data_IF_745701893251
#
_entry.id   IF_745701893251
#
_cell.length_a   1.000
_cell.length_b   1.000
_cell.length_c   1.000
_cell.angle_alpha   90.00
_cell.angle_beta   90.00
_cell.angle_gamma   90.00
#
_symmetry.space_group_name_H-M   'P 1'
#
loop_
_entity.id
_entity.type
_entity.pdbx_description
1 polymer ?
#
# COMPACT_ATOMS: atom_id res chain seq x y z
N UNK A 1 -6.47 21.95 -46.22
CA UNK A 1 -6.13 20.93 -45.71
C UNK A 1 -6.29 21.08 -44.10
N UNK A 2 -6.93 20.42 -43.64
CA UNK A 2 -7.37 20.49 -42.97
C UNK A 2 -6.97 19.22 -41.71
N UNK A 3 -5.77 19.80 -40.44
CA UNK A 3 -5.26 18.51 -40.06
C UNK A 3 -6.23 18.73 -38.54
N UNK A 4 -6.86 17.12 -38.71
CA UNK A 4 -7.53 16.63 -37.83
C UNK A 4 -6.62 15.86 -37.07
N UNK A 5 -6.62 16.76 -35.73
CA UNK A 5 -5.70 16.44 -34.41
C UNK A 5 -7.12 14.81 -33.71
N UNK A 6 -6.02 13.88 -33.54
CA UNK A 6 -6.58 12.96 -32.90
C UNK A 6 -6.60 12.56 -30.97
N UNK A 7 -7.88 13.46 -30.72
CA UNK A 7 -7.90 12.92 -29.10
C UNK A 7 -7.89 12.01 -29.07
N UNK A 8 -6.55 11.16 -28.53
CA UNK A 8 -6.86 9.66 -27.99
C UNK A 8 -7.73 9.66 -26.55
N UNK A 9 -9.07 9.44 -26.51
CA UNK A 9 -9.58 8.89 -25.56
C UNK A 9 -9.47 7.30 -24.92
N UNK A 10 -8.42 7.65 -24.21
CA UNK A 10 -8.22 5.76 -24.02
C UNK A 10 -9.31 5.50 -22.59
N UNK A 11 -9.37 4.38 -23.45
CA UNK A 11 -11.31 3.88 -22.59
C UNK A 11 -10.71 3.33 -21.06
N UNK A 12 -12.02 4.01 -20.13
CA UNK A 12 -11.16 4.29 -18.67
C UNK A 12 -11.44 2.32 -18.81
N UNK A 13 -12.14 1.80 -19.48
CA UNK A 13 -12.00 0.39 -18.75
C UNK A 13 -10.94 -0.68 -19.26
N UNK A 14 -10.12 0.03 -20.69
CA UNK A 14 -8.42 -0.75 -20.97
C UNK A 14 -7.61 -0.33 -19.72
N UNK A 15 -7.69 0.62 -19.15
CA UNK A 15 -7.02 0.96 -17.89
C UNK A 15 -7.27 0.42 -16.82
N UNK A 16 -8.39 -0.36 -16.47
CA UNK A 16 -8.92 -0.85 -15.32
C UNK A 16 -8.70 -2.66 -15.44
N UNK A 17 -8.48 -2.48 -17.17
CA UNK A 17 -8.23 -4.16 -17.35
C UNK A 17 -6.81 -4.60 -16.63
N UNK A 18 -6.03 -3.35 -17.26
CA UNK A 18 -4.37 -3.02 -16.77
C UNK A 18 -3.99 -3.38 -15.29
N UNK A 19 -4.91 -2.46 -14.70
CA UNK A 19 -4.63 -2.12 -13.38
C UNK A 19 -5.01 -3.85 -12.03
N UNK A 20 -6.63 -4.33 -12.88
CA UNK A 20 -6.66 -5.60 -12.11
C UNK A 20 -5.43 -6.71 -12.73
N UNK A 21 -5.07 -6.74 -13.84
CA UNK A 21 -3.68 -7.43 -13.62
C UNK A 21 -2.38 -7.26 -12.96
N UNK A 22 -2.02 -6.03 -12.89
CA UNK A 22 -0.93 -5.83 -12.13
C UNK A 22 -1.34 -6.13 -10.18
N UNK A 23 -2.72 -5.72 -10.09
CA UNK A 23 -3.13 -6.17 -8.93
C UNK A 23 -3.03 -7.80 -8.31
N UNK A 24 -3.19 -8.69 -9.85
CA UNK A 24 -3.09 -10.16 -10.03
C UNK A 24 -1.79 -10.22 -9.72
N UNK A 25 -1.13 -9.65 -10.24
CA UNK A 25 0.26 -10.01 -10.58
C UNK A 25 1.50 -9.42 -8.76
N UNK A 26 0.86 -8.39 -8.34
CA UNK A 26 1.35 -8.00 -7.04
C UNK A 26 0.99 -9.51 -5.81
N UNK A 27 -0.35 -10.07 -6.23
CA UNK A 27 -1.33 -11.15 -5.59
C UNK A 27 -0.56 -12.32 -5.80
N UNK A 28 0.26 -12.46 -7.00
CA UNK A 28 1.37 -13.77 -7.55
C UNK A 28 2.74 -13.65 -6.83
N UNK A 29 3.03 -12.14 -6.47
CA UNK A 29 4.19 -12.10 -5.99
C UNK A 29 3.93 -12.01 -4.16
N UNK A 30 2.70 -12.05 -3.62
CA UNK A 30 2.93 -12.08 -1.84
C UNK A 30 3.34 -13.44 -1.49
N UNK A 31 3.84 -14.45 -2.30
CA UNK A 31 4.59 -15.45 -2.07
C UNK A 31 5.95 -15.26 -2.12
N UNK A 32 6.29 -14.91 -0.56
CA UNK A 32 7.97 -14.54 -0.20
C UNK A 32 8.55 -15.79 -0.46
N UNK A 33 8.25 -17.17 -1.01
CA UNK A 33 8.90 -18.43 -1.13
C UNK A 33 9.48 -18.03 -2.73
N UNK A 34 8.54 -18.12 -3.70
CA UNK A 34 8.50 -18.18 -4.97
C UNK A 34 9.43 -16.41 -5.61
N UNK A 35 9.93 -15.53 -5.09
CA UNK A 35 10.21 -14.71 -5.40
C UNK A 35 11.89 -14.23 -5.20
N UNK A 36 12.32 -15.52 -4.53
CA UNK A 36 14.26 -15.50 -4.00
C UNK A 36 14.32 -15.65 -5.83
N UNK A 37 14.19 -16.38 -6.80
CA UNK A 37 14.67 -17.11 -8.01
C UNK A 37 14.61 -15.35 -9.10
N UNK A 38 13.74 -14.42 -9.01
CA UNK A 38 13.57 -13.39 -9.85
C UNK A 38 14.33 -11.93 -9.29
N UNK A 39 14.95 -11.89 -8.15
CA UNK A 39 15.38 -10.61 -7.73
C UNK A 39 17.17 -10.71 -8.38
N UNK A 40 17.17 -10.31 -10.05
CA UNK A 40 18.48 -10.35 -10.61
C UNK A 40 18.79 -8.68 -11.14
N UNK A 41 18.59 -7.93 -10.37
CA UNK A 41 17.99 -6.54 -10.78
C UNK A 41 17.62 -5.46 -9.93
N UNK A 42 18.13 -5.60 -8.40
CA UNK A 42 18.53 -4.51 -7.30
C UNK A 42 19.70 -3.78 -7.24
N UNK A 43 19.33 -2.37 -7.19
CA UNK A 43 20.35 -0.99 -6.82
C UNK A 43 19.28 -0.56 -5.21
N UNK A 44 20.97 -0.85 -4.47
CA UNK A 44 20.24 -0.67 -3.34
C UNK A 44 20.59 1.28 -2.76
N UNK A 45 20.74 1.58 -3.57
CA UNK A 45 21.27 3.46 -3.46
C UNK A 45 19.84 3.84 -3.46
N UNK A 46 18.74 3.42 -3.93
CA UNK A 46 17.57 4.14 -3.58
C UNK A 46 17.04 4.73 -2.45
N UNK A 47 17.35 5.92 -1.64
CA UNK A 47 16.84 6.37 -0.20
C UNK A 47 15.39 5.65 0.15
N UNK A 48 15.71 5.54 1.98
CA UNK A 48 14.37 5.57 2.44
C UNK A 48 13.31 5.94 2.69
N UNK A 49 13.84 7.14 2.05
CA UNK A 49 12.47 8.18 2.22
C UNK A 49 11.55 8.49 0.89
N UNK A 50 12.16 7.82 -0.11
CA UNK A 50 11.29 7.44 -1.29
C UNK A 50 10.02 6.55 -1.84
N UNK A 51 10.04 5.87 -0.61
CA UNK A 51 8.75 4.85 -0.55
C UNK A 51 7.01 5.65 -0.60
N UNK A 52 6.64 6.48 0.05
CA UNK A 52 5.31 7.11 -0.02
C UNK A 52 5.51 7.66 -0.88
N UNK A 53 5.29 7.10 -2.41
CA UNK A 53 4.68 8.03 -3.67
C UNK A 53 3.49 7.35 -4.29
N UNK A 54 2.34 8.38 -4.41
CA UNK A 54 2.14 9.45 -4.17
C UNK A 54 2.68 9.81 -2.94
N UNK A 55 3.00 10.62 -2.48
CA UNK A 55 3.19 11.40 -1.07
C UNK A 55 2.13 11.89 -0.42
N UNK A 56 2.47 12.30 1.23
CA UNK A 56 1.01 12.48 1.63
C UNK A 56 0.55 13.77 1.66
N UNK A 57 1.01 14.77 0.65
CA UNK A 57 0.87 16.17 0.69
C UNK A 57 -0.09 15.88 -0.93
N UNK A 58 0.17 15.01 -1.88
CA UNK A 58 -0.69 14.79 -2.94
C UNK A 58 -2.10 14.50 -2.99
N UNK A 59 -1.83 12.98 -1.83
CA UNK A 59 -2.83 12.75 -1.74
C UNK A 59 -4.02 13.76 -0.84
N UNK A 60 -3.30 14.35 0.18
CA UNK A 60 -4.29 15.39 1.00
C UNK A 60 -4.54 16.67 -0.23
N UNK A 61 -3.74 16.72 -0.78
CA UNK A 61 -4.82 18.40 -1.62
C UNK A 61 -5.15 17.70 -2.75
N UNK A 62 -5.20 16.53 -3.39
CA UNK A 62 -6.41 15.67 -4.10
C UNK A 62 -7.82 15.85 -3.01
N UNK A 63 -8.20 15.21 -1.78
CA UNK A 63 -8.86 15.20 -1.19
C UNK A 63 -9.63 16.69 -0.65
N UNK A 64 -8.74 17.33 -0.64
CA UNK A 64 -9.03 18.92 -0.60
C UNK A 64 -9.72 19.59 -2.07
N UNK A 65 -9.00 19.33 -2.90
CA UNK A 65 -9.96 20.27 -4.40
C UNK A 65 -10.99 19.07 -4.72
N UNK A 66 -10.72 17.90 -4.96
CA UNK A 66 -12.19 17.14 -4.94
C UNK A 66 -12.62 16.35 -4.48
N UNK A 67 -12.32 15.75 -3.03
CA UNK A 67 -13.01 15.28 -1.84
C UNK A 67 -14.50 15.41 -1.62
N UNK A 68 -14.99 16.91 -2.91
CA UNK A 68 -16.12 16.70 -2.08
C UNK A 68 -17.37 16.26 -3.63
N UNK A 69 -16.64 15.58 -4.25
CA UNK A 69 -17.04 14.79 -5.58
C UNK A 69 -17.22 12.99 -4.73
N UNK A 70 -16.70 13.03 -3.28
CA UNK A 70 -16.93 11.75 -3.15
C UNK A 70 -17.84 11.71 -2.34
N UNK A 71 -18.36 10.63 -2.19
CA UNK A 71 -19.23 10.36 -0.94
C UNK A 71 -18.30 10.33 0.53
N UNK A 72 -19.11 10.94 1.61
CA UNK A 72 -18.06 10.94 2.97
C UNK A 72 -17.23 9.81 3.53
N UNK A 73 -18.56 8.67 3.32
CA UNK A 73 -17.84 7.69 3.55
C UNK A 73 -16.82 7.02 2.64
N UNK A 74 -16.87 7.47 1.47
CA UNK A 74 -15.79 6.67 0.73
C UNK A 74 -14.42 7.49 0.85
N UNK A 75 -14.35 8.79 1.12
CA UNK A 75 -13.38 9.62 1.31
C UNK A 75 -13.12 9.48 2.68
N UNK A 76 -13.84 8.66 4.03
CA UNK A 76 -12.98 8.52 5.06
C UNK A 76 -12.10 7.18 4.78
N UNK A 77 -12.54 6.25 4.29
CA UNK A 77 -12.17 4.86 3.62
C UNK A 77 -10.38 5.17 2.96
N UNK A 78 -10.84 6.08 1.98
CA UNK A 78 -9.64 6.08 1.53
C UNK A 78 -8.40 6.85 2.13
N UNK A 79 -8.88 8.02 2.66
CA UNK A 79 -8.21 9.41 3.94
C UNK A 79 -7.50 7.76 5.24
N UNK A 80 -8.38 7.02 5.28
CA UNK A 80 -7.90 6.11 6.27
C UNK A 80 -6.70 4.88 6.15
N UNK A 81 -7.14 4.38 4.66
CA UNK A 81 -6.23 3.37 4.06
C UNK A 81 -4.92 4.59 3.70
N UNK A 82 -4.63 5.83 3.17
CA UNK A 82 -3.42 6.22 2.95
C UNK A 82 -2.69 6.68 4.19
N UNK A 83 -3.77 7.16 5.46
CA UNK A 83 -3.09 7.12 6.56
C UNK A 83 -2.60 5.64 7.09
N UNK A 84 -3.27 4.63 7.88
CA UNK A 84 -2.64 3.57 7.31
C UNK A 84 -1.27 2.63 6.71
N UNK A 85 -1.29 3.40 5.42
CA UNK A 85 0.36 3.17 4.80
C UNK A 85 0.97 3.63 4.93
N UNK A 86 1.20 5.04 5.53
CA UNK A 86 1.85 6.10 6.24
C UNK A 86 2.51 5.77 7.72
N UNK A 87 1.43 5.20 8.00
CA UNK A 87 2.27 3.98 9.96
C UNK A 87 2.57 2.99 9.33
N UNK A 88 2.25 1.94 8.27
CA UNK A 88 3.11 0.93 8.32
C UNK A 88 4.48 1.28 7.44
N UNK A 89 5.10 2.27 7.00
CA UNK A 89 6.28 2.56 6.60
C UNK A 89 6.97 3.68 7.53
N UNK A 90 6.18 4.14 8.25
CA UNK A 90 7.03 4.65 9.49
C UNK A 90 7.69 3.67 10.07
N UNK A 91 6.94 2.35 10.59
CA UNK A 91 7.17 1.45 11.24
C UNK A 91 8.46 0.70 10.83
N UNK A 92 8.32 0.55 9.39
CA UNK A 92 9.42 -0.56 8.43
C UNK A 92 10.63 0.35 8.66
N UNK A 93 10.10 1.48 8.25
CA UNK A 93 11.88 2.95 9.08
C UNK A 93 12.45 2.55 10.15
N UNK A 94 11.99 2.54 11.19
CA UNK A 94 12.06 2.41 12.76
C UNK A 94 12.70 0.80 12.96
N UNK A 95 12.05 -0.40 12.18
CA UNK A 95 13.04 -1.47 11.94
C UNK A 95 14.07 -1.76 11.27
N UNK A 96 14.37 -0.84 10.04
CA UNK A 96 15.64 -0.96 9.38
C UNK A 96 16.39 -0.24 10.35
N UNK A 97 16.18 0.88 10.79
CA UNK A 97 16.81 1.51 11.89
C UNK A 97 17.32 0.43 13.66
N UNK A 98 16.16 -0.26 13.84
CA UNK A 98 16.68 -1.69 14.79
C UNK A 98 17.73 -2.68 14.61
N UNK A 99 16.95 -2.97 13.06
CA UNK A 99 18.10 -3.73 12.34
C UNK A 99 19.68 -3.12 12.16
N UNK A 100 19.89 -1.53 11.86
CA UNK A 100 21.39 -1.31 11.87
C UNK A 100 22.03 -1.09 13.01
N UNK A 101 20.96 -1.04 14.28
CA UNK A 101 21.96 -1.22 15.56
C UNK A 101 21.97 -2.35 15.92
N UNK A 102 21.52 -3.51 15.85
CA UNK A 102 21.21 -4.82 16.09
C UNK A 102 22.95 -5.13 15.86
N UNK A 103 23.45 -4.76 14.19
CA UNK A 103 24.43 -5.05 13.28
C UNK A 103 25.75 -4.77 13.99
N UNK A 104 25.64 -3.17 14.53
CA UNK A 104 26.24 -2.84 15.43
C UNK A 104 26.77 -3.10 16.79
N UNK A 105 25.59 -3.62 17.20
CA UNK A 105 26.00 -4.60 18.60
C UNK A 105 26.97 -6.06 18.60
N UNK A 106 26.40 -6.58 17.03
CA UNK A 106 27.37 -7.46 17.04
C UNK A 106 28.46 -8.02 16.39
N UNK A 107 28.89 -6.48 15.57
CA UNK A 107 30.45 -6.17 15.92
C UNK A 107 31.26 -6.38 17.26
N UNK A 108 30.33 -6.18 18.26
CA UNK A 108 31.43 -6.86 19.26
C UNK A 108 31.74 -8.10 19.19
N UNK A 109 30.53 -9.35 19.32
CA UNK A 109 30.92 -10.42 18.87
C UNK A 109 32.09 -10.74 17.89
N UNK A 110 31.53 -10.19 16.83
CA UNK A 110 33.02 -10.50 15.54
C UNK A 110 33.92 -10.00 15.63
N UNK A 111 34.29 -8.85 16.46
CA UNK A 111 35.62 -8.71 17.29
C UNK A 111 36.70 -9.56 18.08
N UNK A 112 35.57 -10.28 18.92
CA UNK A 112 35.84 -10.99 20.09
C UNK A 112 36.18 -12.57 19.14
N UNK A 113 35.73 -12.53 18.08
CA UNK A 113 36.18 -13.69 17.08
C UNK A 113 37.21 -13.51 16.22
N UNK A 114 37.64 -12.52 15.61
CA UNK A 114 39.17 -11.95 15.76
C UNK A 114 39.98 -12.13 15.93
N UNK A 115 39.86 -11.69 17.90
CA UNK A 115 40.86 -12.04 18.78
C UNK A 115 41.03 -13.53 18.78
N UNK A 116 40.22 -13.99 18.45
CA UNK A 116 40.41 -15.53 19.36
C UNK A 116 40.85 -16.38 17.89
N UNK A 117 40.66 -15.87 16.55
CA UNK A 117 41.68 -16.28 15.18
C UNK A 117 43.05 -15.73 15.12
N UNK A 118 43.07 -14.53 15.46
CA UNK A 118 44.67 -14.51 15.24
C UNK A 118 45.58 -14.86 16.55
N UNK A 119 44.98 -15.77 17.60
CA UNK A 119 45.95 -16.27 18.66
C UNK A 119 45.85 -17.59 17.92
N UNK A 120 44.74 -18.40 17.50
CA UNK A 120 44.80 -19.87 17.20
C UNK A 120 45.89 -19.49 16.06
N UNK A 121 46.50 -18.77 15.07
CA UNK A 121 47.28 -18.80 14.23
C UNK A 121 48.52 -18.54 13.91
N UNK A 122 49.17 -17.49 15.71
CA UNK A 122 50.08 -17.33 16.14
C UNK A 122 50.41 -18.01 16.53
N UNK A 123 50.07 -19.09 17.15
CA UNK A 123 50.35 -20.39 18.06
C UNK A 123 50.62 -20.11 19.61
N UNK A 124 50.45 -18.70 19.77
CA UNK A 124 51.22 -18.55 21.07
C UNK A 124 50.63 -18.69 22.07
N UNK A 125 50.76 -19.29 23.40
CA UNK A 125 49.92 -18.90 24.68
C UNK A 125 49.27 -17.61 24.96
N UNK A 126 48.01 -17.89 25.50
CA UNK A 126 47.17 -16.61 25.11
C UNK A 126 47.41 -15.65 26.56
N UNK A 127 48.36 -14.14 26.14
CA UNK A 127 48.50 -13.38 26.88
C UNK A 127 46.88 -13.09 27.96
N UNK A 128 47.16 -12.76 29.22
CA UNK A 128 46.11 -12.83 30.27
C UNK A 128 45.34 -11.14 29.70
N UNK A 129 45.58 -10.35 29.11
CA UNK A 129 45.60 -8.98 28.53
C UNK A 129 44.51 -9.21 26.97
N UNK A 130 45.18 -10.32 26.39
CA UNK A 130 43.84 -10.94 25.18
C UNK A 130 42.52 -11.30 25.32
N UNK A 131 43.02 -11.79 26.47
CA UNK A 131 42.08 -13.22 26.93
C UNK A 131 40.50 -12.03 27.83
N UNK A 132 41.46 -10.79 28.74
CA UNK A 132 40.35 -9.48 28.98
C UNK A 132 40.00 -8.89 28.12
N UNK A 133 40.57 -8.52 27.04
CA UNK A 133 39.54 -7.78 25.65
C UNK A 133 38.82 -8.41 25.24
N UNK A 134 38.62 -10.26 24.99
CA UNK A 134 37.42 -10.95 24.26
C UNK A 134 36.59 -10.98 25.46
N UNK A 135 36.85 -11.09 26.94
CA UNK A 135 35.38 -10.58 27.89
C UNK A 135 35.13 -9.74 27.78
N UNK A 136 35.88 -8.50 27.85
CA UNK A 136 34.88 -7.41 27.64
C UNK A 136 34.33 -6.58 26.15
N UNK A 137 34.46 -7.35 25.38
CA UNK A 137 33.86 -7.49 24.09
C UNK A 137 32.41 -8.30 24.26
N UNK A 138 32.67 -9.31 25.13
CA UNK A 138 31.61 -10.19 25.23
C UNK A 138 30.41 -9.73 25.93
N UNK A 139 31.27 -8.70 27.04
CA UNK A 139 30.34 -7.72 27.84
C UNK A 139 30.24 -7.05 27.02
N UNK A 140 30.41 -6.43 26.59
CA UNK A 140 29.81 -5.04 26.15
C UNK A 140 28.46 -5.57 24.90
N UNK A 141 28.55 -7.16 24.23
CA UNK A 141 27.41 -7.13 23.84
C UNK A 141 25.92 -7.64 24.94
N UNK A 142 26.71 -8.12 25.97
CA UNK A 142 25.76 -8.86 26.78
C UNK A 142 24.55 -7.77 27.28
N UNK A 143 26.01 -6.28 28.11
CA UNK A 143 25.07 -5.00 28.42
C UNK A 143 24.17 -4.05 26.95
N UNK A 144 24.60 -4.59 25.82
CA UNK A 144 23.75 -3.48 24.76
C UNK A 144 22.34 -3.73 24.89
N UNK A 145 21.81 -3.09 24.49
CA UNK A 145 20.28 -2.72 24.23
C UNK A 145 19.65 -4.00 23.41
N UNK A 146 18.80 -4.61 23.40
CA UNK A 146 18.46 -5.21 22.32
C UNK A 146 17.18 -4.33 21.17
N UNK A 147 17.64 -3.68 20.11
CA UNK A 147 17.27 -2.87 19.26
C UNK A 147 15.54 -3.16 19.12
N UNK A 148 15.31 -4.51 18.82
CA UNK A 148 13.93 -5.27 18.73
C UNK A 148 13.45 -5.23 19.98
N UNK A 149 12.37 -4.25 20.27
CA UNK A 149 11.76 -4.19 21.74
C UNK A 149 10.40 -4.71 21.81
N UNK A 150 9.79 -5.00 23.10
CA UNK A 150 8.15 -4.87 23.32
C UNK A 150 7.76 -4.13 22.22
N UNK A 151 7.74 -2.68 22.67
CA UNK A 151 7.01 -1.66 22.04
C UNK A 151 7.08 -1.70 20.14
N UNK A 152 8.24 -2.30 19.96
CA UNK A 152 8.23 -2.23 18.31
C UNK A 152 7.11 -3.36 18.03
N UNK A 153 6.75 -4.59 18.75
CA UNK A 153 5.72 -5.80 18.48
C UNK A 153 4.60 -4.91 19.14
N UNK A 154 4.48 -4.20 19.81
CA UNK A 154 3.18 -3.39 20.02
C UNK A 154 2.55 -2.33 19.13
N UNK A 155 3.71 -1.69 18.52
CA UNK A 155 3.40 -0.77 16.68
C UNK A 155 2.92 -1.84 16.36
N UNK A 156 3.66 -3.20 15.83
CA UNK A 156 2.78 -3.88 15.10
C UNK A 156 1.50 -4.59 15.28
N UNK A 157 0.92 -4.43 16.14
CA UNK A 157 -0.27 -5.12 17.02
C UNK A 157 -1.07 -4.06 16.66
N UNK A 158 -0.98 -2.71 17.04
CA UNK A 158 -1.53 -1.45 16.95
C UNK A 158 -2.09 -1.14 14.99
N UNK A 159 -0.71 -1.60 14.23
CA UNK A 159 -0.92 -1.10 13.15
C UNK A 159 -1.72 -1.82 12.49
N UNK A 160 -1.56 -3.53 13.04
CA UNK A 160 -2.29 -4.31 12.39
C UNK A 160 -3.76 -4.62 12.50
N UNK A 161 -4.14 -4.18 13.78
CA UNK A 161 -5.22 -3.95 14.29
C UNK A 161 -6.05 -2.48 13.47
N UNK A 162 -5.50 -1.30 13.33
CA UNK A 162 -5.82 -0.62 12.79
C UNK A 162 -6.53 -1.01 11.06
N UNK A 163 -5.04 -1.43 10.39
CA UNK A 163 -5.63 -2.24 9.34
C UNK A 163 -7.15 -3.18 8.90
N UNK A 164 -7.04 -3.99 9.71
CA UNK A 164 -7.82 -5.00 10.59
C UNK A 164 -9.36 -4.22 10.25
N UNK A 165 -9.29 -2.89 11.19
CA UNK A 165 -10.53 -2.55 11.37
C UNK A 165 -10.54 -1.76 9.78
N UNK A 166 -9.90 -1.09 8.99
CA UNK A 166 -9.78 -0.45 7.63
C UNK A 166 -10.73 -1.71 6.85
N UNK A 167 -9.48 -2.85 7.16
CA UNK A 167 -10.44 -3.66 5.97
C UNK A 167 -11.97 -4.40 6.04
N UNK A 168 -12.67 -4.29 7.42
CA UNK A 168 -14.15 -4.12 7.73
C UNK A 168 -14.45 -3.41 7.51
N UNK A 169 -14.39 -2.04 7.54
CA UNK A 169 -15.02 -0.99 7.37
C UNK A 169 -15.21 -0.76 5.49
N UNK A 170 -13.83 -1.47 5.16
CA UNK A 170 -14.01 -1.26 3.36
C UNK A 170 -14.93 -2.05 2.99
N UNK A 171 -15.15 -3.53 3.36
CA UNK A 171 -16.20 -4.57 3.30
C UNK A 171 -17.53 -4.35 3.42
N UNK A 172 -18.17 -3.32 4.48
CA UNK A 172 -19.66 -2.93 4.97
C UNK A 172 -19.89 -1.93 4.02
N UNK A 173 -18.74 -0.88 3.64
CA UNK A 173 -19.01 0.09 2.27
C UNK A 173 -19.24 -0.50 1.14
N UNK A 174 -18.26 -1.63 0.65
CA UNK A 174 -18.65 -2.26 -0.65
C UNK A 174 -19.65 -3.13 -0.64
N UNK A 175 -20.27 -3.72 0.14
CA UNK A 175 -21.61 -4.16 0.53
C UNK A 175 -22.97 -2.85 0.44
N UNK A 176 -22.57 -2.27 1.10
CA UNK A 176 -23.79 -1.42 1.11
C UNK A 176 -24.14 -0.42 -0.09
N UNK A 177 -22.99 -0.46 -1.00
CA UNK A 177 -22.70 0.40 -2.37
C UNK A 177 -23.38 -0.82 -3.53
N UNK A 178 -22.71 -1.98 -3.10
CA UNK A 178 -23.66 -3.01 -4.00
C UNK A 178 -24.49 -3.17 -4.30
N UNK A 179 -25.21 -2.96 -3.25
CA UNK A 179 -26.82 -2.89 -2.37
C UNK A 179 -27.38 -2.18 -3.34
N UNK A 180 -27.24 -0.66 -3.22
CA UNK A 180 -27.20 0.37 -4.29
C UNK A 180 -27.24 0.64 -5.29
N UNK A 181 -26.08 0.06 -5.89
CA UNK A 181 -26.18 -0.55 -7.36
C UNK A 181 -26.99 -1.36 -7.84
N UNK A 182 -27.53 -2.59 -7.17
CA UNK A 182 -28.30 -3.66 -7.94
C UNK A 182 -29.51 -3.11 -7.87
N UNK A 183 -30.24 -2.03 -6.69
CA UNK A 183 -31.55 -0.95 -6.81
C UNK A 183 -31.42 -0.60 -7.75
N UNK A 184 -30.69 0.62 -7.85
CA UNK A 184 -30.29 1.40 -9.20
C UNK A 184 -31.09 0.64 -10.58
N UNK A 185 -29.73 -0.59 -10.86
CA UNK A 185 -29.51 -1.21 -11.92
C UNK A 185 -30.99 -2.13 -11.96
N UNK A 186 -32.06 -2.69 -11.28
CA UNK A 186 -33.05 -2.67 -11.57
C UNK A 186 -33.78 -2.14 -11.60
N UNK A 187 -34.18 -0.55 -11.26
CA UNK A 187 -35.04 0.44 -11.17
C UNK A 187 -34.59 0.95 -12.69
N UNK A 188 -33.49 0.76 -13.60
CA UNK A 188 -33.23 1.22 -14.51
C UNK A 188 -33.69 0.14 -15.59
N UNK A 189 -33.91 -0.92 -15.28
CA UNK A 189 -34.40 -1.92 -16.32
C UNK A 189 -35.84 -1.58 -16.13
N UNK A 190 -36.23 -1.46 -14.67
CA UNK A 190 -37.87 -1.31 -14.94
C UNK A 190 -38.59 -0.02 -15.35
N UNK A 191 -37.63 0.93 -15.32
CA UNK A 191 -38.17 2.46 -15.39
C UNK A 191 -39.13 2.46 -16.91
N UNK A 192 -37.80 1.93 -18.04
CA UNK A 192 -38.73 2.15 -19.42
C UNK A 192 -40.42 1.57 -19.42
N UNK A 193 -40.16 0.35 -18.51
CA UNK A 193 -41.66 -0.86 -18.68
C UNK A 193 -42.54 0.54 -18.10
N UNK A 194 -42.21 0.84 -16.81
CA UNK A 194 -43.53 2.09 -16.10
C UNK A 194 -43.32 2.98 -17.09
N UNK A 195 -43.01 3.28 -17.96
CA UNK A 195 -43.01 4.60 -18.32
C UNK A 195 -44.03 4.29 -19.79
N UNK A 196 -43.50 3.56 -20.17
CA UNK A 196 -44.01 2.70 -21.69
C UNK A 196 -45.55 2.38 -21.01
N UNK A 197 -45.92 1.97 -20.06
CA UNK A 197 -47.13 1.62 -19.56
C UNK A 197 -48.00 2.55 -19.33
N UNK A 198 -47.26 3.59 -18.58
CA UNK A 198 -48.19 5.03 -18.65
C UNK A 198 -48.47 5.84 -19.27
N UNK A 199 -47.23 6.04 -20.76
CA UNK A 199 -47.73 7.02 -21.64
C UNK A 199 -48.46 6.51 -22.95
N UNK A 200 -48.75 5.07 -22.97
CA UNK A 200 -49.61 4.60 -23.69
C UNK A 200 -51.09 4.84 -24.10
N UNK A 201 -51.62 5.09 -23.09
CA UNK A 201 -53.24 6.16 -22.89
C UNK A 201 -52.67 7.59 -23.55
N UNK A 202 -51.86 8.48 -23.00
CA UNK A 202 -51.46 9.26 -23.54
C UNK A 202 -51.60 9.89 -25.01
N UNK A 203 -50.47 8.98 -25.36
CA UNK A 203 -50.50 9.20 -27.02
C UNK A 203 -51.52 8.98 -28.02
N UNK A 204 -52.76 7.80 -27.32
CA UNK A 204 -53.99 7.92 -27.63
C UNK A 204 -54.88 8.71 -27.37
N UNK A 205 -55.18 9.48 -26.56
CA UNK A 205 -55.94 10.82 -26.24
C UNK A 205 -55.64 11.93 -27.17
N UNK A 206 -54.27 11.96 -27.89
CA UNK A 206 -53.61 12.99 -28.44
C UNK A 206 -54.23 12.93 -30.38
N UNK A 207 -54.18 11.83 -30.35
CA UNK A 207 -54.25 10.86 -31.56
C UNK A 207 -55.61 11.35 -32.31
N UNK A 208 -56.53 11.21 -31.02
CA UNK A 208 -58.22 11.11 -31.54
C UNK A 208 -58.78 12.45 -32.29
N UNK A 209 -58.33 13.47 -31.78
CA UNK A 209 -58.89 15.29 -32.04
C UNK A 209 -58.45 15.80 -33.45
N UNK A 210 -56.72 15.08 -33.87
CA UNK A 210 -56.00 15.29 -35.28
C UNK A 210 -56.84 14.61 -36.10
N UNK A 211 -57.45 13.59 -35.97
CA UNK A 211 -57.89 13.32 -37.66
C UNK A 211 -59.53 14.16 -37.90
N UNK A 212 -59.96 14.94 -37.03
CA UNK A 212 -61.03 15.89 -37.38
C UNK A 212 -60.64 16.94 -37.82
N UNK A 213 -59.73 17.20 -37.69
CA UNK A 213 -59.64 18.98 -38.29
C UNK A 213 -58.27 19.05 -38.92
N UNK A 214 -58.41 19.10 -40.65
CA UNK A 214 -57.61 18.79 -41.36
C UNK A 214 -56.25 20.08 -41.47
N UNK A 215 -55.13 19.72 -41.20
CA UNK A 215 -53.68 20.61 -41.14
C UNK A 215 -53.89 22.01 -40.58
N UNK A 216 -53.01 21.90 -39.39
CA UNK A 216 -51.83 22.55 -39.54
C UNK A 216 -51.01 22.07 -38.03
N UNK A 217 -50.66 20.89 -38.41
CA UNK A 217 -49.23 20.42 -37.11
C UNK A 217 -48.29 19.84 -37.40
N UNK A 218 -47.13 20.62 -37.94
CA UNK A 218 -46.23 20.39 -38.83
C UNK A 218 -45.12 20.91 -37.51
N UNK A 219 -45.03 21.70 -36.97
CA UNK A 219 -43.64 22.49 -35.95
C UNK A 219 -43.81 21.53 -34.33
N UNK A 220 -45.40 21.52 -33.77
CA UNK A 220 -45.75 21.03 -32.22
C UNK A 220 -45.12 19.59 -31.88
N UNK A 221 -45.20 18.81 -32.81
CA UNK A 221 -44.77 17.47 -32.42
C UNK A 221 -43.80 17.35 -32.83
N UNK A 222 -42.59 17.96 -33.50
CA UNK A 222 -40.89 17.63 -33.71
C UNK A 222 -40.20 18.30 -32.35
N UNK A 223 -41.04 19.49 -31.45
CA UNK A 223 -40.71 19.84 -30.18
C UNK A 223 -41.02 18.93 -28.99
N UNK A 224 -42.06 18.37 -29.09
CA UNK A 224 -42.86 17.02 -28.10
C UNK A 224 -41.52 16.15 -27.83
N UNK A 225 -41.37 15.87 -29.32
CA UNK A 225 -40.34 14.46 -28.89
C UNK A 225 -38.81 14.74 -28.72
N UNK A 226 -38.46 16.26 -29.15
CA UNK A 226 -36.71 16.48 -28.61
C UNK A 226 -36.85 16.78 -27.12
N UNK A 227 -38.08 17.30 -26.95
CA UNK A 227 -38.30 17.88 -25.09
C UNK A 227 -38.28 15.74 -24.65
N UNK A 228 -39.26 15.34 -24.82
CA UNK A 228 -39.36 13.93 -24.52
C UNK A 228 -37.73 13.25 -24.61
N UNK A 229 -37.61 13.66 -25.58
CA UNK A 229 -35.70 12.68 -25.90
C UNK A 229 -34.91 13.30 -24.82
N UNK A 230 -34.64 14.79 -24.93
CA UNK A 230 -33.57 15.52 -23.89
C UNK A 230 -34.06 15.25 -22.49
N UNK A 231 -34.73 15.18 -22.02
CA UNK A 231 -36.00 14.65 -20.72
C UNK A 231 -35.51 12.86 -20.57
N UNK A 232 -35.70 12.17 -21.70
CA UNK A 232 -35.18 11.00 -21.52
C UNK A 232 -33.56 10.55 -20.99
N UNK A 233 -32.71 11.34 -21.84
CA UNK A 233 -31.56 11.19 -21.78
C UNK A 233 -31.28 12.01 -20.52
N UNK A 234 -31.91 12.95 -20.00
CA UNK A 234 -31.60 13.56 -18.61
C UNK A 234 -31.95 12.73 -17.12
N UNK A 235 -32.77 11.51 -17.45
CA UNK A 235 -33.52 10.69 -16.81
C UNK A 235 -32.31 9.29 -16.90
N UNK A 236 -32.17 9.02 -18.07
CA UNK A 236 -30.73 7.88 -18.10
C UNK A 236 -29.22 8.52 -17.44
N UNK A 237 -28.97 9.33 -17.33
CA UNK A 237 -27.82 10.05 -16.96
C UNK A 237 -27.99 10.25 -15.51
N UNK A 238 -29.54 10.74 -14.50
CA UNK A 238 -29.65 10.48 -13.54
C UNK A 238 -28.96 9.28 -12.69
N UNK A 239 -29.51 8.37 -13.54
CA UNK A 239 -29.80 6.73 -13.50
C UNK A 239 -28.15 5.77 -13.77
N UNK A 240 -27.23 6.94 -14.70
CA UNK A 240 -26.29 6.61 -14.86
C UNK A 240 -25.38 5.90 -13.96
N UNK A 241 -24.98 4.82 -13.44
CA UNK A 241 -23.94 3.59 -12.19
C UNK A 241 -23.23 4.45 -12.45
N UNK A 242 -22.33 4.93 -13.66
CA UNK A 242 -21.27 5.19 -13.44
C UNK A 242 -20.36 5.74 -11.97
N UNK A 243 -21.07 6.77 -11.27
CA UNK A 243 -20.23 7.52 -10.08
C UNK A 243 -19.89 5.82 -9.13
N UNK A 244 -21.31 5.23 -8.88
CA UNK A 244 -21.56 4.42 -8.13
C UNK A 244 -19.98 3.33 -8.66
N UNK A 245 -20.39 2.76 -9.88
CA UNK A 245 -19.31 1.71 -9.74
C UNK A 245 -17.83 2.30 -10.07
N UNK A 246 -17.37 3.77 -10.16
CA UNK A 246 -16.38 3.89 -9.97
C UNK A 246 -16.13 3.94 -8.31
N UNK A 247 -16.92 4.14 -7.83
CA UNK A 247 -16.73 4.38 -6.23
C UNK A 247 -16.56 2.91 -5.66
N UNK A 248 -17.02 2.41 -6.07
CA UNK A 248 -17.15 0.41 -5.65
C UNK A 248 -15.53 0.09 -6.04
N UNK A 249 -15.13 0.62 -7.48
CA UNK A 249 -13.62 0.27 -8.01
C UNK A 249 -12.97 0.49 -7.05
N UNK A 250 -12.51 2.03 -6.33
CA UNK A 250 -12.06 2.58 -6.00
C UNK A 250 -11.93 2.00 -4.20
N UNK A 251 -12.63 1.59 -3.69
CA UNK A 251 -13.31 1.11 -2.53
C UNK A 251 -12.45 -0.14 -2.40
N UNK A 252 -12.79 -1.53 -3.75
CA UNK A 252 -11.87 -2.25 -4.46
C UNK A 252 -10.33 -2.41 -4.49
N UNK A 253 -9.90 -1.57 -5.12
CA UNK A 253 -8.60 -1.27 -5.20
C UNK A 253 -7.84 -1.12 -3.54
N UNK A 254 -8.86 -0.03 -2.74
CA UNK A 254 -8.37 0.03 -1.35
C UNK A 254 -8.04 -1.16 -0.35
N UNK A 255 -9.45 -1.84 -0.57
CA UNK A 255 -9.81 -3.24 -0.17
C UNK A 255 -8.44 -4.32 -0.06
N UNK A 256 -8.23 -4.76 -1.55
CA UNK A 256 -7.21 -5.62 -2.04
C UNK A 256 -5.40 -4.78 -1.60
N UNK A 257 -5.34 -3.47 -1.39
CA UNK A 257 -3.97 -3.03 -0.97
C UNK A 257 -3.57 -3.06 0.40
N UNK A 258 -5.21 -2.97 1.71
CA UNK A 258 -4.85 -3.49 2.91
C UNK A 258 -4.55 -4.48 3.04
N UNK A 259 -5.19 -5.44 2.40
CA UNK A 259 -5.03 -6.86 2.54
C UNK A 259 -3.74 -7.20 2.50
N UNK A 260 -3.09 -7.11 1.70
CA UNK A 260 -1.53 -7.20 1.41
C UNK A 260 -1.00 -6.55 2.84
N UNK A 261 -1.18 -5.42 2.64
CA UNK A 261 -0.38 -4.71 4.27
C UNK A 261 -0.40 -5.95 5.25
N UNK A 262 -1.67 -5.96 5.68
CA UNK A 262 -2.07 -7.09 6.78
C UNK A 262 -1.09 -8.19 6.55
N UNK A 263 -1.01 -8.76 5.54
CA UNK A 263 -0.54 -9.77 5.24
C UNK A 263 1.15 -9.47 5.70
N UNK A 264 1.71 -8.80 5.16
CA UNK A 264 2.99 -8.31 5.21
C UNK A 264 3.59 -7.72 6.71
N UNK A 265 2.63 -7.15 7.32
CA UNK A 265 2.29 -6.79 8.66
C UNK A 265 3.04 -8.08 9.71
N UNK A 266 1.96 -8.87 9.21
CA UNK A 266 1.99 -10.36 9.91
C UNK A 266 3.10 -11.16 9.91
N UNK A 267 3.93 -11.08 8.59
CA UNK A 267 4.93 -11.77 8.34
C UNK A 267 6.27 -11.13 8.76
N UNK A 268 6.14 -9.73 8.70
CA UNK A 268 6.99 -8.86 9.26
C UNK A 268 7.42 -9.07 11.12
N UNK A 269 6.39 -8.81 11.84
CA UNK A 269 5.87 -9.40 12.83
C UNK A 269 6.90 -10.52 13.27
N UNK A 270 6.38 -11.84 12.32
CA UNK A 270 7.15 -13.03 12.81
C UNK A 270 8.34 -12.95 13.00
N UNK A 271 8.93 -12.41 11.90
CA UNK A 271 10.43 -11.99 11.47
C UNK A 271 11.20 -11.22 12.76
N UNK A 272 10.53 -10.64 13.00
CA UNK A 272 10.76 -9.74 14.46
C UNK A 272 11.13 -10.12 15.77
N UNK A 273 10.21 -10.93 15.85
CA UNK A 273 10.00 -11.59 17.45
C UNK A 273 10.90 -12.87 16.84
N UNK A 274 11.03 -13.49 16.25
CA UNK A 274 12.24 -14.23 15.65
C UNK A 274 14.04 -13.45 16.26
N UNK A 275 14.39 -12.36 15.98
CA UNK A 275 15.65 -11.69 15.49
C UNK A 275 15.38 -11.15 17.67
N UNK A 276 14.31 -10.57 17.71
CA UNK A 276 14.15 -10.37 19.21
C UNK A 276 14.88 -11.73 20.16
N UNK A 277 14.16 -12.96 19.83
CA UNK A 277 14.32 -13.98 20.93
C UNK A 277 15.88 -14.27 20.57
N UNK A 278 16.95 -14.13 19.10
CA UNK A 278 17.91 -14.66 18.64
C UNK A 278 18.84 -14.16 19.52
N UNK A 279 18.31 -12.36 19.51
CA UNK A 279 19.40 -11.65 20.00
C UNK A 279 19.48 -11.84 21.69
N UNK A 280 17.86 -11.94 22.54
CA UNK A 280 18.20 -12.25 23.70
C UNK A 280 18.83 -13.54 24.25
N UNK A 281 18.65 -14.70 23.63
CA UNK A 281 19.38 -15.57 24.13
C UNK A 281 20.80 -15.52 23.81
N UNK A 282 20.75 -14.79 22.80
CA UNK A 282 23.05 -15.03 22.54
C UNK A 282 23.42 -14.56 23.84
N UNK A 283 22.38 -12.75 24.26
CA UNK A 283 22.64 -11.93 25.82
C UNK A 283 22.71 -13.13 26.83
N UNK A 284 21.97 -13.87 26.90
CA UNK A 284 21.55 -14.87 28.03
C UNK A 284 22.61 -16.10 28.08
N UNK A 285 23.03 -16.21 26.76
CA UNK A 285 24.68 -17.70 26.75
C UNK A 285 25.32 -16.86 27.95
N UNK A 286 25.77 -15.31 27.20
CA UNK A 286 26.56 -14.82 27.30
C UNK A 286 27.23 -14.96 28.68
N UNK A 287 26.03 -14.12 29.21
CA UNK A 287 25.98 -14.10 30.92
C UNK A 287 25.92 -15.61 32.14
N UNK A 288 25.12 -16.39 31.17
CA UNK A 288 25.12 -17.73 31.93
C UNK A 288 26.48 -18.31 31.65
N UNK A 289 27.68 -18.21 30.98
CA UNK A 289 28.96 -18.74 30.50
C UNK A 289 29.64 -17.38 31.76
N UNK A 290 29.42 -16.43 31.70
CA UNK A 290 30.61 -15.48 32.37
C UNK A 290 31.76 -15.95 33.38
N UNK A 291 31.20 -16.97 34.19
CA UNK A 291 32.41 -17.73 34.98
C UNK A 291 33.01 -18.73 33.91
N UNK A 292 32.56 -19.63 33.41
CA UNK A 292 33.35 -20.63 32.61
C UNK A 292 34.30 -20.14 31.23
N UNK A 293 33.93 -19.06 30.90
CA UNK A 293 35.00 -17.93 30.18
C UNK A 293 36.24 -17.28 30.73
N UNK A 294 35.72 -17.53 32.09
CA UNK A 294 37.32 -17.70 32.79
C UNK A 294 38.43 -18.62 32.71
N UNK A 295 38.29 -19.60 31.65
CA UNK A 295 38.57 -20.30 31.26
C UNK A 295 39.02 -20.23 29.86
N UNK A 296 40.33 -19.88 29.46
CA UNK A 296 40.51 -20.16 27.75
C UNK A 296 39.89 -21.08 26.97
N UNK A 297 40.45 -21.88 27.61
CA UNK A 297 39.79 -23.05 26.40
C UNK A 297 37.99 -23.16 26.37
N UNK A 298 37.39 -22.84 27.18
CA UNK A 298 35.92 -22.71 28.00
C UNK A 298 35.60 -21.78 26.69
N UNK A 299 36.08 -20.86 26.93
CA UNK A 299 35.53 -19.28 26.22
C UNK A 299 36.03 -19.18 24.55
N UNK A 300 37.05 -20.43 23.93
CA UNK A 300 36.97 -20.47 22.92
C UNK A 300 36.37 -21.06 22.33
N UNK A 301 35.74 -22.43 22.84
CA UNK A 301 34.31 -22.94 22.34
C UNK A 301 33.46 -22.31 22.21
N UNK A 302 32.85 -21.32 23.63
CA UNK A 302 31.92 -20.67 23.66
C UNK A 302 31.73 -19.30 22.16
N UNK A 303 32.85 -18.53 22.30
CA UNK A 303 33.21 -18.09 21.20
C UNK A 303 32.94 -18.72 19.84
N UNK A 304 33.48 -19.86 19.51
CA UNK A 304 33.39 -20.38 18.32
C UNK A 304 31.47 -20.43 18.15
N UNK A 305 30.65 -21.47 19.33
CA UNK A 305 29.43 -21.07 19.29
C UNK A 305 28.34 -19.98 19.24
N UNK A 306 29.07 -19.35 19.47
CA UNK A 306 28.60 -17.64 19.41
C UNK A 306 28.79 -17.45 17.98
N UNK A 307 29.75 -17.16 17.04
CA UNK A 307 29.80 -17.43 15.93
C UNK A 307 28.39 -18.14 15.11
N UNK A 308 28.46 -19.28 15.40
CA UNK A 308 27.26 -19.94 14.05
C UNK A 308 25.69 -19.06 14.53
N UNK A 309 25.42 -18.90 15.87
CA UNK A 309 24.71 -17.69 15.79
C UNK A 309 24.57 -16.71 15.42
N UNK A 310 25.48 -16.00 15.48
CA UNK A 310 26.15 -14.86 15.02
C UNK A 310 25.80 -14.75 13.33
N UNK A 311 26.33 -15.46 12.40
CA UNK A 311 26.05 -15.85 11.51
C UNK A 311 24.46 -15.97 10.59
N UNK A 312 24.30 -16.39 11.47
CA UNK A 312 22.68 -17.28 11.49
C UNK A 312 22.12 -15.86 11.48
N UNK A 313 22.04 -14.89 12.78
CA UNK A 313 21.29 -14.02 12.59
C UNK A 313 21.48 -13.00 12.09
N UNK A 314 23.13 -12.72 11.35
CA UNK A 314 23.73 -11.78 10.65
C UNK A 314 22.58 -12.22 9.17
N UNK A 315 22.58 -13.33 8.78
CA UNK A 315 21.26 -13.67 7.88
C UNK A 315 20.10 -13.19 7.49
N UNK A 316 19.84 -13.83 8.93
CA UNK A 316 17.95 -13.42 9.23
C UNK A 316 18.01 -12.02 9.20
N UNK A 317 18.70 -10.97 9.65
CA UNK A 317 18.85 -9.38 9.64
C UNK A 317 18.63 -9.38 8.14
N UNK A 318 20.02 -9.54 7.38
CA UNK A 318 20.00 -9.16 6.06
C UNK A 318 18.63 -9.34 5.24
N UNK A 319 18.20 -10.98 5.36
CA UNK A 319 16.66 -11.39 4.50
C UNK A 319 15.35 -10.54 5.35
N UNK A 320 15.18 -9.89 6.26
CA UNK A 320 14.35 -8.85 6.57
C UNK A 320 14.43 -7.82 6.62
N UNK A 321 16.22 -7.20 6.08
CA UNK A 321 15.91 -6.03 5.08
C UNK A 321 15.38 -6.23 4.36
N UNK A 322 15.46 -6.97 3.28
CA UNK A 322 15.20 -7.22 2.01
C UNK A 322 13.67 -7.62 2.00
N UNK A 323 13.09 -7.68 2.82
CA UNK A 323 11.76 -8.11 3.33
C UNK A 323 10.96 -6.62 3.64
N UNK A 324 11.90 -6.05 4.60
CA UNK A 324 11.23 -4.70 4.86
C UNK A 324 11.41 -3.47 3.58
N UNK A 325 12.10 -3.46 2.99
CA UNK A 325 12.00 -2.98 1.03
C UNK A 325 10.93 -3.60 0.42
N UNK A 326 11.14 -5.22 0.18
CA UNK A 326 10.15 -5.34 -0.31
C UNK A 326 8.59 -4.83 0.06
N UNK A 327 8.30 -4.98 1.40
CA UNK A 327 7.10 -4.49 1.91
C UNK A 327 6.58 -2.90 1.73
N UNK A 328 7.46 -1.79 1.89
CA UNK A 328 7.22 -0.56 1.40
C UNK A 328 7.27 -0.58 -0.14
N UNK A 329 7.67 -0.90 -0.93
CA UNK A 329 7.23 -1.35 -2.29
C UNK A 329 6.38 -1.73 -2.94
N UNK A 330 5.44 -2.48 -2.49
CA UNK A 330 4.12 -3.37 -2.11
C UNK A 330 3.32 -2.12 -1.66
N UNK A 331 3.71 -1.31 -0.54
CA UNK A 331 2.62 0.16 -0.68
C UNK A 331 3.04 0.72 -1.04
N UNK A 332 4.04 1.22 -2.14
CA UNK A 332 3.96 2.22 -2.85
C UNK A 332 3.25 2.09 -3.87
N UNK A 333 3.75 1.01 -4.17
CA UNK A 333 2.22 0.30 -5.39
C UNK A 333 0.92 -0.15 -5.84
N UNK A 334 0.27 -0.19 -4.19
CA UNK A 334 -1.20 -0.32 -3.90
C UNK A 334 -1.38 1.38 -3.64
N UNK A 335 -0.92 2.16 -3.57
CA UNK A 335 -0.99 3.69 -3.16
C UNK A 335 -1.04 4.49 -4.12
N UNK A 336 -0.32 4.36 -5.87
CA UNK A 336 -0.43 4.58 -6.92
C UNK A 336 -1.66 3.92 -7.56
N UNK A 337 -2.01 2.51 -7.09
CA UNK A 337 -3.23 1.88 -7.89
C UNK A 337 -4.34 2.13 -7.42
N UNK A 338 -4.41 3.04 -6.38
CA UNK A 338 -5.69 3.31 -5.81
C UNK A 338 -5.92 4.98 -6.06
N UNK A 339 -4.28 5.80 -5.47
CA UNK A 339 -4.35 6.99 -6.51
C UNK A 339 -5.07 7.10 -8.02
N UNK A 340 -4.76 6.03 -8.66
CA UNK A 340 -5.27 6.48 -10.13
C UNK A 340 -6.46 5.86 -10.53
N UNK A 341 -6.76 4.74 -9.61
CA UNK A 341 -8.47 4.97 -9.53
C UNK A 341 -9.44 5.55 -8.90
N UNK A 342 -8.68 6.74 -8.01
CA UNK A 342 -9.39 7.69 -7.72
C UNK A 342 -8.78 8.90 -8.23
N UNK A 343 -8.35 9.25 -9.35
CA UNK A 343 -8.10 10.18 -10.24
C UNK A 343 -8.43 10.19 -11.65
N UNK A 344 -8.90 8.36 -11.96
CA UNK A 344 -8.87 8.59 -13.28
C UNK A 344 -7.42 8.81 -14.17
N UNK A 345 -6.73 8.49 -14.02
CA UNK A 345 -5.46 9.23 -14.67
C UNK A 345 -4.02 7.98 -14.15
N UNK A 346 -2.87 7.49 -14.80
CA UNK A 346 -2.01 7.06 -14.12
C UNK A 346 -1.21 8.19 -13.79
N UNK A 347 -0.19 7.35 -12.41
CA UNK A 347 0.55 8.35 -11.58
C UNK A 347 1.84 8.43 -12.65
N UNK A 348 2.14 9.56 -12.86
CA UNK A 348 3.35 9.85 -13.77
C UNK A 348 4.82 10.26 -13.00
N UNK A 349 4.06 10.43 -11.78
CA UNK A 349 5.72 10.75 -10.58
C UNK A 349 5.20 12.13 -9.82
N UNK A 350 5.80 12.43 -9.36
CA UNK A 350 5.56 13.92 -8.35
C UNK A 350 5.31 15.04 -8.69
N UNK A 351 3.85 15.47 -9.17
CA UNK A 351 3.65 16.56 -9.71
C UNK A 351 4.37 17.34 -10.70
N UNK A 352 4.02 17.33 -12.26
CA UNK A 352 4.46 18.31 -13.36
C UNK A 352 2.61 18.38 -13.48
N UNK A 353 1.47 17.67 -12.49
CA UNK A 353 0.24 17.61 -13.08
C UNK A 353 -0.98 18.58 -12.76
N UNK A 354 0.10 19.97 -12.31
CA UNK A 354 -0.35 21.63 -12.17
C UNK A 354 -0.20 22.20 -12.49
N UNK A 355 0.66 22.78 -13.89
CA UNK A 355 1.14 24.28 -14.09
C UNK A 355 0.15 24.31 -15.14
N UNK A 356 -0.83 24.04 -15.27
CA UNK A 356 -2.20 24.67 -16.43
C UNK A 356 -2.53 25.99 -15.83
N UNK A 357 -1.88 27.47 -16.93
CA UNK A 357 -2.37 28.73 -17.26
C UNK A 357 -3.11 29.44 -16.51
N UNK A 358 -1.99 29.96 -15.15
CA UNK A 358 -2.59 31.50 -15.57
C UNK A 358 -2.69 32.34 -16.46
N UNK A 359 -3.80 32.17 -16.97
CA UNK A 359 -3.68 33.38 -18.00
C UNK A 359 -3.49 34.79 -17.47
N UNK A 360 -2.20 35.12 -17.97
CA UNK A 360 -2.59 36.77 -17.68
C UNK A 360 -2.90 37.91 -19.22
N UNK A 361 -4.40 37.67 -19.17
CA UNK A 361 -5.05 38.52 -19.84
C UNK A 361 -4.77 39.92 -19.30
N UNK A 362 -4.12 41.14 -20.00
CA UNK A 362 -3.97 41.86 -19.90
C UNK A 362 -4.46 43.09 -18.54
N UNK A 363 -4.59 43.47 -17.56
CA UNK A 363 -5.10 45.18 -17.35
C UNK A 363 -3.90 46.03 -17.27
N UNK A 364 -3.13 46.92 -18.14
CA UNK A 364 -2.70 48.15 -17.88
C UNK A 364 -1.32 48.27 -18.14
N UNK A 365 -0.86 48.14 -19.12
CA UNK A 365 -0.54 50.08 -19.44
C UNK A 365 -0.19 50.62 -21.12
#
# INVERSE_FOLDING_TARGET
MSLVMPTIRRNSRDLALTIEDEFKKIFSSVSFTLFKGKVSGYDSSRPEAAFLSPDQDAVNTFFLRTGGLLRPEVRNALETFFNSTVKACELYRALLKSIQEARQSQSSINQALQIVHKLQQEGNTPSQSLHNSILLELKTFANSKNPFTQETLDQFRHVQECSEQLERELREMKHALGLKLRKERALSKVLPYLILAAGSPILLCLAVPVALAGIIVSNATVDAMSTLKNWWFSVRERFSNSDLEAQCSQLDAADKGNYIIIQDLMTSKRLVTRLRNDVDCTKRRISFFEEAMQNYGSMCVIVHQLRINATNSEQQMKEFSEQVVFCCRTIEKARKLVFEKITGQPWDGPLQFFSGSVSSSDDDV
#
